data_IF_278521285279
#
_entry.id   IF_278521285279
#
_cell.length_a   1.000
_cell.length_b   1.000
_cell.length_c   1.000
_cell.angle_alpha   90.00
_cell.angle_beta   90.00
_cell.angle_gamma   90.00
#
_symmetry.space_group_name_H-M   'P 1'
#
loop_
_entity.id
_entity.type
_entity.pdbx_description
1 polymer ?
#
# COMPACT_ATOMS: atom_id res chain seq x y z
N UNK A 1 -0.29 -11.40 14.79
CA UNK A 1 -1.78 -12.00 14.55
C UNK A 1 -2.52 -11.77 13.33
N UNK A 2 -3.17 -12.53 12.38
CA UNK A 2 -4.21 -12.36 11.93
C UNK A 2 -4.85 -10.87 12.01
N UNK A 3 -5.26 -11.04 13.33
CA UNK A 3 -6.18 -9.99 13.81
C UNK A 3 -5.81 -8.74 14.09
N UNK A 4 -4.07 -8.12 13.84
CA UNK A 4 -3.52 -7.41 13.85
C UNK A 4 -3.50 -6.76 12.24
N UNK A 5 -4.18 -7.46 11.19
CA UNK A 5 -4.07 -6.85 10.09
C UNK A 5 -4.54 -5.43 9.47
N UNK A 6 -5.22 -4.80 10.55
CA UNK A 6 -5.61 -3.75 10.65
C UNK A 6 -4.69 -2.36 10.74
N UNK A 7 -3.58 -2.81 11.96
CA UNK A 7 -2.91 -2.02 12.32
C UNK A 7 -1.49 -2.47 11.41
N UNK A 8 -1.46 -3.28 10.47
CA UNK A 8 -0.11 -3.45 9.55
C UNK A 8 -1.01 -2.55 8.72
N UNK A 9 -1.92 -2.34 7.67
CA UNK A 9 -2.38 -1.60 6.97
C UNK A 9 -2.00 -0.09 7.36
N UNK A 10 -1.92 0.85 8.65
CA UNK A 10 -1.64 1.79 8.76
C UNK A 10 -0.51 2.14 9.32
N UNK A 11 0.48 1.35 9.14
CA UNK A 11 1.91 1.26 9.66
C UNK A 11 2.85 1.39 8.84
N UNK A 12 3.94 2.50 8.89
CA UNK A 12 5.19 2.43 8.16
C UNK A 12 5.75 1.30 7.73
N UNK A 13 6.18 0.37 8.35
CA UNK A 13 6.89 -0.84 8.73
C UNK A 13 6.40 -1.40 9.42
N UNK A 14 7.19 -2.86 9.47
CA UNK A 14 6.27 -3.97 10.46
C UNK A 14 7.83 -4.47 11.01
N UNK A 15 7.39 -4.83 12.42
CA UNK A 15 8.89 -5.91 12.65
C UNK A 15 7.83 -6.57 13.73
N UNK A 16 8.64 -7.97 13.66
CA UNK A 16 8.22 -9.29 14.43
C UNK A 16 9.48 -9.88 14.67
N UNK A 17 9.22 -10.27 16.29
CA UNK A 17 10.03 -11.00 17.37
C UNK A 17 10.24 -12.13 17.05
N UNK A 18 8.97 -12.75 16.15
CA UNK A 18 8.63 -14.56 15.63
C UNK A 18 8.20 -14.14 14.00
N UNK A 19 8.56 -15.47 13.63
CA UNK A 19 8.16 -15.66 11.91
C UNK A 19 9.00 -15.82 11.04
N UNK A 20 9.20 -15.46 9.61
CA UNK A 20 10.11 -15.94 8.62
C UNK A 20 9.63 -15.00 7.33
N UNK A 21 10.27 -15.47 6.44
CA UNK A 21 9.75 -14.77 5.02
C UNK A 21 8.42 -15.39 4.64
N UNK A 22 7.92 -16.63 5.16
CA UNK A 22 7.09 -17.06 4.77
C UNK A 22 5.73 -16.77 5.70
N UNK A 23 5.88 -16.39 6.78
CA UNK A 23 5.22 -15.73 7.94
C UNK A 23 3.90 -15.18 7.63
N UNK A 24 2.94 -14.60 7.80
CA UNK A 24 1.51 -13.92 7.70
C UNK A 24 1.99 -12.69 7.60
N UNK A 25 2.79 -12.23 8.57
CA UNK A 25 3.06 -11.15 8.34
C UNK A 25 4.10 -10.25 7.49
N UNK A 26 4.89 -11.30 7.45
CA UNK A 26 5.82 -10.76 5.67
C UNK A 26 5.27 -11.30 4.96
N UNK A 27 4.48 -12.03 4.62
CA UNK A 27 3.56 -12.09 3.01
C UNK A 27 2.46 -10.80 2.82
N UNK A 28 1.87 -10.51 4.06
CA UNK A 28 0.76 -9.36 3.84
C UNK A 28 2.06 -8.59 3.78
N UNK A 29 3.11 -7.61 4.47
CA UNK A 29 3.53 -6.64 4.11
C UNK A 29 4.50 -6.78 3.04
N UNK A 30 4.84 -7.84 2.26
CA UNK A 30 5.36 -7.57 1.18
C UNK A 30 3.94 -7.62 0.08
N UNK A 31 2.98 -7.91 0.00
CA UNK A 31 1.30 -7.22 -0.36
C UNK A 31 1.20 -6.26 -0.64
N UNK A 32 1.55 -5.50 0.30
CA UNK A 32 1.39 -4.02 0.80
C UNK A 32 2.54 -3.26 0.16
N UNK A 33 3.60 -3.90 0.08
CA UNK A 33 4.76 -2.93 0.05
C UNK A 33 5.46 -2.22 1.06
N UNK A 34 5.30 -2.55 2.06
CA UNK A 34 5.60 -1.96 3.53
C UNK A 34 6.37 -3.07 3.92
N UNK A 35 7.61 -2.05 4.27
CA UNK A 35 8.98 -2.39 4.62
C UNK A 35 8.84 -3.55 5.83
N UNK A 36 9.58 -4.75 6.18
CA UNK A 36 8.96 -5.56 7.35
C UNK A 36 10.77 -5.81 7.28
N UNK A 37 11.34 -6.51 8.82
CA UNK A 37 11.88 -6.87 9.67
C UNK A 37 11.16 -8.21 10.42
N UNK A 38 11.07 -9.65 9.86
CA UNK A 38 10.32 -10.63 10.76
C UNK A 38 11.35 -11.58 10.86
N UNK A 39 10.65 -12.26 12.71
CA UNK A 39 11.71 -12.96 13.12
C UNK A 39 12.93 -12.45 13.88
N UNK A 40 12.95 -11.39 13.80
CA UNK A 40 13.93 -10.66 15.11
C UNK A 40 13.84 -10.99 16.53
N UNK A 41 14.81 -12.38 16.75
CA UNK A 41 14.40 -13.17 17.91
C UNK A 41 14.69 -12.14 19.61
N UNK A 42 15.29 -11.12 19.08
CA UNK A 42 16.32 -10.76 19.99
C UNK A 42 15.27 -8.83 20.81
N UNK A 43 13.95 -9.09 19.71
CA UNK A 43 12.65 -8.13 20.10
C UNK A 43 12.00 -8.55 21.58
N UNK A 44 12.51 -7.78 22.30
CA UNK A 44 11.12 -8.05 23.38
C UNK A 44 10.55 -6.88 23.61
N UNK A 45 8.80 -7.43 23.67
CA UNK A 45 8.04 -6.32 23.77
C UNK A 45 6.97 -6.46 24.95
N UNK A 46 7.45 -5.40 25.85
CA UNK A 46 6.13 -4.98 26.53
C UNK A 46 5.51 -4.31 26.79
N UNK A 47 4.20 -4.61 26.76
CA UNK A 47 3.01 -4.07 26.14
C UNK A 47 2.21 -3.43 27.58
N UNK A 48 2.83 -3.88 28.64
CA UNK A 48 2.18 -2.85 29.89
C UNK A 48 2.97 -1.20 29.84
N UNK A 49 4.21 -1.32 30.45
CA UNK A 49 5.32 -1.09 30.12
C UNK A 49 5.44 0.63 28.65
N UNK A 50 4.72 -0.12 27.51
CA UNK A 50 4.56 0.04 26.27
C UNK A 50 5.80 0.48 25.44
N UNK A 51 7.13 -0.73 25.99
CA UNK A 51 8.28 -0.46 25.37
C UNK A 51 8.65 -1.73 24.56
N UNK A 52 9.59 -1.72 23.81
CA UNK A 52 10.35 -2.73 23.69
C UNK A 52 12.13 -2.45 23.92
N UNK A 53 12.71 -3.65 23.78
CA UNK A 53 14.19 -4.12 23.83
C UNK A 53 14.79 -5.10 23.02
N UNK A 54 15.80 -4.36 22.91
CA UNK A 54 16.34 -5.51 21.50
C UNK A 54 18.26 -5.18 21.60
N UNK A 55 18.52 -5.76 22.27
CA UNK A 55 20.16 -6.45 22.19
C UNK A 55 20.39 -5.17 23.31
N UNK A 56 19.42 -5.23 24.18
CA UNK A 56 19.36 -4.23 25.35
C UNK A 56 19.57 -2.78 25.15
N UNK A 57 18.91 -2.08 23.84
CA UNK A 57 18.73 -0.89 23.62
C UNK A 57 17.44 -0.91 24.08
N UNK A 58 16.34 -0.06 24.93
CA UNK A 58 15.18 0.24 25.23
C UNK A 58 14.66 1.44 24.30
N UNK A 59 13.55 1.56 23.63
CA UNK A 59 12.85 1.65 22.91
C UNK A 59 11.40 2.28 23.27
N UNK A 60 10.96 2.92 23.46
CA UNK A 60 9.94 3.51 23.98
C UNK A 60 8.54 3.28 22.70
N UNK A 61 7.29 3.59 23.24
CA UNK A 61 6.15 4.22 22.06
C UNK A 61 6.21 5.78 22.25
N UNK A 62 6.40 5.77 20.77
CA UNK A 62 6.69 7.01 20.21
C UNK A 62 8.25 7.25 19.87
N UNK A 63 9.12 6.20 19.69
CA UNK A 63 10.27 6.12 19.02
C UNK A 63 10.80 6.09 17.79
N UNK A 64 11.20 6.96 16.88
CA UNK A 64 11.80 6.75 15.81
C UNK A 64 12.29 5.08 15.37
N UNK A 65 12.73 4.42 14.51
CA UNK A 65 13.07 3.46 14.27
C UNK A 65 13.04 3.50 12.98
N UNK A 66 14.21 2.80 12.11
CA UNK A 66 13.94 2.94 10.95
C UNK A 66 14.50 1.43 10.65
N UNK A 67 13.37 1.10 9.44
CA UNK A 67 13.79 -0.69 9.14
C UNK A 67 14.19 -0.60 8.13
N UNK A 68 15.38 -2.00 7.71
CA UNK A 68 15.94 -2.00 6.03
C UNK A 68 15.45 -3.32 5.86
N UNK A 69 14.55 -3.66 4.90
CA UNK A 69 13.97 -4.98 5.03
C UNK A 69 14.83 -5.84 3.83
N UNK A 70 15.45 -5.13 3.59
CA UNK A 70 16.46 -5.71 2.86
C UNK A 70 17.95 -6.46 3.50
N UNK A 71 18.53 -6.24 4.18
CA UNK A 71 19.18 -6.47 5.06
C UNK A 71 19.10 -7.52 6.32
N UNK A 72 17.71 -6.76 7.14
CA UNK A 72 16.72 -7.24 8.15
C UNK A 72 17.67 -6.32 9.34
N UNK A 73 18.13 -5.41 9.09
CA UNK A 73 18.77 -4.46 10.04
C UNK A 73 17.43 -3.26 10.89
N UNK A 74 17.49 -3.19 11.80
CA UNK A 74 16.79 -2.57 12.80
C UNK A 74 17.64 -1.39 13.05
N UNK A 75 17.06 -0.21 13.04
CA UNK A 75 18.33 0.86 13.14
C UNK A 75 17.70 2.01 14.20
N UNK A 76 18.20 2.38 15.44
CA UNK A 76 17.48 3.07 16.42
C UNK A 76 17.77 4.44 16.01
N UNK A 77 16.40 5.36 15.43
CA UNK A 77 16.59 6.68 15.04
C UNK A 77 15.75 6.90 13.42
N UNK A 78 15.80 7.92 12.97
CA UNK A 78 15.37 8.28 11.75
C UNK A 78 16.75 8.27 10.74
N UNK A 79 17.05 7.51 9.64
CA UNK A 79 18.00 7.64 8.55
C UNK A 79 17.43 8.71 7.37
N UNK A 80 18.33 9.27 6.65
CA UNK A 80 17.84 9.06 5.01
C UNK A 80 17.30 7.72 4.29
N UNK A 81 15.87 7.86 3.88
CA UNK A 81 15.74 6.87 3.20
C UNK A 81 15.61 7.37 1.63
N UNK A 82 15.56 6.51 0.78
CA UNK A 82 16.02 6.21 -0.54
C UNK A 82 14.93 5.54 -0.84
N UNK A 83 14.11 6.44 -2.02
CA UNK A 83 13.12 5.21 -2.81
C UNK A 83 13.35 4.34 -3.91
N UNK A 84 12.47 3.46 -3.91
CA UNK A 84 12.62 2.27 -4.18
C UNK A 84 12.85 3.27 -6.18
N UNK A 85 13.66 2.58 -7.17
CA UNK A 85 14.33 2.93 -8.21
C UNK A 85 14.59 1.98 -9.35
N UNK A 86 14.42 2.06 -10.02
CA UNK A 86 15.01 0.97 -11.13
C UNK A 86 16.28 1.56 -11.57
N UNK A 87 17.08 1.18 -10.58
CA UNK A 87 18.67 1.71 -10.80
C UNK A 87 19.48 0.84 -11.01
N UNK A 88 20.93 1.03 -11.40
CA UNK A 88 21.90 0.24 -11.63
C UNK A 88 21.61 -1.27 -12.82
N UNK A 89 22.27 -2.14 -12.25
CA UNK A 89 21.89 -3.81 -12.84
C UNK A 89 20.73 -4.02 -13.00
N UNK A 90 19.58 -3.68 -12.08
CA UNK A 90 17.95 -4.07 -11.98
C UNK A 90 17.68 -3.15 -13.62
N UNK A 91 17.72 -2.03 -13.27
CA UNK A 91 17.15 -1.47 -14.32
C UNK A 91 17.74 -1.09 -15.98
N UNK A 92 18.87 -2.30 -16.09
CA UNK A 92 20.09 -2.53 -17.26
C UNK A 92 19.29 -3.80 -17.99
N UNK A 93 18.77 -4.87 -16.79
CA UNK A 93 18.18 -6.00 -16.82
C UNK A 93 16.57 -5.42 -17.06
N UNK A 94 16.39 -4.65 -16.80
CA UNK A 94 14.59 -4.56 -17.55
C UNK A 94 14.49 -3.49 -18.74
N UNK A 95 15.46 -2.97 -19.02
CA UNK A 95 15.67 -2.58 -20.19
C UNK A 95 15.79 -3.80 -21.39
N UNK A 96 16.75 -5.37 -21.18
CA UNK A 96 16.66 -6.26 -22.05
C UNK A 96 15.04 -6.67 -22.12
N UNK A 97 14.51 -6.98 -21.23
CA UNK A 97 13.12 -7.38 -20.91
C UNK A 97 12.13 -6.65 -21.99
N UNK A 98 12.55 -5.41 -22.19
CA UNK A 98 11.71 -4.36 -22.74
C UNK A 98 11.82 -4.57 -24.11
N UNK A 99 13.10 -5.02 -24.46
CA UNK A 99 13.47 -5.45 -25.91
C UNK A 99 12.80 -6.31 -26.74
N UNK A 100 12.92 -7.20 -25.89
CA UNK A 100 12.54 -8.91 -26.56
C UNK A 100 10.55 -8.76 -25.92
N UNK A 101 10.26 -8.27 -24.89
CA UNK A 101 9.00 -8.92 -24.69
C UNK A 101 7.90 -8.22 -25.72
N UNK A 102 6.89 -9.06 -25.67
CA UNK A 102 5.86 -8.54 -26.61
C UNK A 102 4.17 -7.90 -25.93
N UNK A 103 4.00 -8.61 -24.70
CA UNK A 103 3.46 -8.20 -23.99
C UNK A 103 3.29 -6.53 -23.29
N UNK A 104 2.38 -5.93 -22.97
CA UNK A 104 2.63 -4.63 -22.09
C UNK A 104 1.97 -5.06 -20.48
N UNK A 105 2.65 -3.99 -19.76
CA UNK A 105 2.19 -4.65 -18.33
C UNK A 105 1.74 -3.76 -17.92
N UNK A 106 0.39 -4.02 -17.48
CA UNK A 106 -0.65 -3.41 -16.45
C UNK A 106 -0.89 -3.71 -15.12
N UNK A 107 -0.95 -2.56 -14.42
CA UNK A 107 -0.85 -2.57 -13.26
C UNK A 107 -2.41 -2.73 -12.54
N UNK A 108 -2.88 -2.77 -10.99
CA UNK A 108 -3.61 -2.41 -10.48
C UNK A 108 -3.66 -0.85 -9.68
N UNK A 109 -4.15 0.02 -10.28
CA UNK A 109 -4.31 0.88 -9.14
C UNK A 109 -5.78 1.51 -9.40
N UNK A 110 -6.11 1.95 -7.76
CA UNK A 110 -7.23 2.70 -7.60
C UNK A 110 -7.42 3.84 -7.05
N UNK A 111 -6.16 4.75 -6.66
CA UNK A 111 -5.73 6.05 -6.75
C UNK A 111 -5.13 6.71 -7.76
N UNK A 112 -5.02 7.64 -8.27
CA UNK A 112 -4.20 8.95 -8.92
C UNK A 112 -2.68 8.96 -8.37
N UNK A 113 -2.58 8.17 -7.27
CA UNK A 113 -1.14 8.39 -6.45
C UNK A 113 -0.45 6.90 -6.85
N UNK A 114 -1.70 5.62 -6.85
CA UNK A 114 -0.93 4.44 -7.27
C UNK A 114 -0.93 4.87 -8.90
N UNK A 115 -1.43 5.20 -9.28
CA UNK A 115 -1.31 5.48 -11.16
C UNK A 115 -0.36 6.04 -11.56
N UNK A 116 0.53 7.14 -10.50
CA UNK A 116 1.69 7.71 -10.92
C UNK A 116 2.93 6.92 -10.35
N UNK A 117 2.63 6.30 -9.07
CA UNK A 117 3.87 5.37 -8.22
C UNK A 117 3.81 4.36 -10.19
N UNK A 118 2.91 3.44 -10.38
CA UNK A 118 2.69 2.56 -11.48
C UNK A 118 3.64 2.46 -12.29
N UNK A 119 3.39 4.24 -12.84
CA UNK A 119 4.34 4.88 -14.07
C UNK A 119 5.23 4.86 -14.16
N UNK A 120 6.00 5.45 -12.88
CA UNK A 120 7.42 5.60 -12.25
C UNK A 120 7.59 4.28 -12.46
N UNK A 121 7.15 2.74 -11.97
CA UNK A 121 7.89 2.05 -12.40
C UNK A 121 7.66 1.06 -13.49
N UNK A 122 7.41 1.75 -14.50
CA UNK A 122 6.95 1.39 -16.01
C UNK A 122 5.89 0.35 -16.72
N UNK A 123 4.89 0.85 -15.60
CA UNK A 123 3.23 0.30 -16.13
C UNK A 123 3.01 1.12 -17.30
N UNK A 124 2.45 0.37 -18.28
CA UNK A 124 1.37 1.03 -19.63
C UNK A 124 0.31 1.26 -19.48
N UNK A 125 -0.58 0.99 -18.42
CA UNK A 125 -1.83 1.16 -17.95
C UNK A 125 -2.22 0.51 -16.98
N UNK A 126 -3.42 0.68 -16.64
CA UNK A 126 -4.48 0.07 -15.57
C UNK A 126 -5.07 -1.30 -16.00
N UNK A 127 -5.02 -2.12 -15.49
CA UNK A 127 -5.36 -3.55 -15.95
C UNK A 127 -6.76 -3.56 -14.93
N UNK A 128 -6.91 -2.97 -14.25
CA UNK A 128 -7.86 -3.29 -13.14
C UNK A 128 -7.76 -2.16 -12.31
N UNK A 129 -9.10 -1.38 -12.31
CA UNK A 129 -9.46 -0.50 -10.88
C UNK A 129 -10.36 -0.90 -10.16
N UNK A 130 -10.44 -0.94 -9.02
CA UNK A 130 -11.43 -1.22 -8.29
C UNK A 130 -12.37 -0.44 -7.73
N UNK A 131 -13.34 0.14 -8.82
CA UNK A 131 -13.82 1.37 -8.04
C UNK A 131 -14.95 1.49 -6.72
N UNK A 132 -15.06 0.15 -6.98
CA UNK A 132 -15.78 0.17 -5.19
C UNK A 132 -15.08 0.77 -4.36
N UNK A 133 -13.68 0.67 -4.06
CA UNK A 133 -13.02 1.45 -2.96
C UNK A 133 -12.95 2.91 -3.39
N UNK A 134 -13.68 3.61 -4.15
CA UNK A 134 -13.52 4.94 -4.65
C UNK A 134 -15.07 5.74 -3.50
N UNK A 135 -15.65 4.43 -2.67
CA UNK A 135 -16.85 4.48 -1.67
C UNK A 135 -16.81 3.73 -0.69
N UNK A 136 -15.70 3.95 -0.71
CA UNK A 136 -15.06 3.53 1.51
C UNK A 136 -15.32 4.80 2.07
N UNK A 137 -14.75 5.92 1.40
CA UNK A 137 -14.51 7.17 2.41
C UNK A 137 -16.12 7.29 3.03
N UNK A 138 -16.03 7.85 4.20
CA UNK A 138 -16.96 8.35 5.30
C UNK A 138 -18.37 8.94 4.57
N UNK A 139 -17.51 10.45 3.76
CA UNK A 139 -19.04 10.82 2.96
C UNK A 139 -19.65 10.48 2.36
N UNK A 140 -18.83 9.33 1.33
CA UNK A 140 -19.86 8.72 0.28
C UNK A 140 -20.28 7.36 0.45
N UNK A 141 -19.97 6.59 1.53
CA UNK A 141 -20.69 5.29 2.02
C UNK A 141 -21.82 5.40 2.25
N UNK A 142 -22.37 6.59 3.11
CA UNK A 142 -23.78 6.65 2.90
C UNK A 142 -24.58 7.04 1.84
N UNK A 143 -23.99 7.37 0.49
CA UNK A 143 -24.74 7.62 -0.93
C UNK A 143 -24.75 6.02 -1.40
N UNK A 144 -23.68 5.33 -0.92
CA UNK A 144 -23.90 4.29 -1.42
C UNK A 144 -24.66 3.20 -0.91
N UNK A 145 -24.90 3.33 0.23
CA UNK A 145 -25.78 2.73 1.64
C UNK A 145 -27.21 2.80 0.80
N UNK A 146 -27.63 4.64 0.65
CA UNK A 146 -28.59 5.20 -0.07
C UNK A 146 -29.05 4.23 -1.07
N UNK A 147 -28.34 3.94 -2.02
CA UNK A 147 -28.48 3.67 -3.11
C UNK A 147 -28.68 2.12 -3.50
N UNK A 148 -27.92 1.15 -2.31
CA UNK A 148 -27.96 -0.31 -2.01
C UNK A 148 -29.51 -0.30 -1.51
N UNK A 149 -30.06 -0.08 -0.75
CA UNK A 149 -31.26 0.06 -0.08
C UNK A 149 -32.33 0.51 -0.66
N UNK A 150 -32.21 1.33 -1.86
CA UNK A 150 -33.17 1.91 -2.48
C UNK A 150 -34.16 1.40 -2.85
N UNK A 151 -35.45 0.79 -2.95
CA UNK A 151 -36.65 0.30 -3.07
C UNK A 151 -37.28 0.18 -4.55
N UNK A 152 -37.15 1.76 -5.04
CA UNK A 152 -37.39 2.42 -6.34
C UNK A 152 -36.37 2.64 -7.33
N UNK A 153 -36.97 2.87 -8.51
CA UNK A 153 -35.84 3.13 -9.47
C UNK A 153 -35.62 4.32 -9.21
N UNK A 154 -36.50 5.76 -8.64
CA UNK A 154 -36.14 6.85 -8.46
C UNK A 154 -35.35 7.45 -7.86
N UNK A 155 -35.53 6.72 -6.45
CA UNK A 155 -34.86 6.88 -5.37
C UNK A 155 -33.33 5.86 -5.34
N UNK A 156 -33.25 4.95 -6.40
CA UNK A 156 -31.76 4.61 -6.69
C UNK A 156 -31.31 5.77 -7.57
N UNK A 157 -31.28 6.72 -8.61
CA UNK A 157 -30.94 7.19 -8.98
C UNK A 157 -30.64 8.60 -8.73
N UNK A 158 -31.69 9.05 -7.30
CA UNK A 158 -31.47 9.81 -6.55
C UNK A 158 -30.04 10.08 -5.89
N UNK A 159 -29.61 8.57 -5.56
CA UNK A 159 -28.55 8.67 -4.72
C UNK A 159 -27.64 8.61 -5.75
N UNK A 160 -27.61 7.21 -7.20
CA UNK A 160 -26.15 7.72 -7.63
C UNK A 160 -26.06 8.81 -8.52
N UNK A 161 -26.97 9.71 -8.25
CA UNK A 161 -26.73 11.58 -8.81
C UNK A 161 -25.99 12.05 -7.99
N UNK A 162 -25.57 11.46 -6.82
CA UNK A 162 -24.83 12.06 -5.39
C UNK A 162 -23.48 11.77 -5.34
N UNK A 163 -23.40 10.22 -6.11
CA UNK A 163 -22.02 9.67 -6.29
C UNK A 163 -21.57 9.90 -7.54
N UNK A 164 -22.37 10.20 -8.59
CA UNK A 164 -21.62 10.49 -9.70
C UNK A 164 -20.36 11.63 -9.77
N UNK A 165 -20.72 12.51 -9.10
CA UNK A 165 -19.85 13.55 -9.57
C UNK A 165 -18.39 13.24 -8.96
N UNK A 166 -18.08 12.16 -7.59
CA UNK A 166 -17.38 11.73 -7.19
C UNK A 166 -16.06 11.10 -7.76
N UNK A 167 -16.93 9.94 -8.12
CA UNK A 167 -16.75 9.26 -9.19
C UNK A 167 -15.68 9.41 -10.54
N UNK A 168 -16.79 10.73 -10.58
CA UNK A 168 -16.34 11.43 -11.92
C UNK A 168 -14.78 12.03 -11.88
N UNK A 169 -14.46 12.65 -11.08
CA UNK A 169 -13.05 13.24 -9.63
C UNK A 169 -12.17 12.80 -10.17
N UNK A 170 -12.73 11.43 -9.32
CA UNK A 170 -11.48 9.80 -9.13
C UNK A 170 -11.19 9.59 -10.44
N UNK A 171 -11.56 9.11 -11.62
CA UNK A 171 -11.53 8.74 -12.62
C UNK A 171 -10.70 9.68 -13.13
N UNK A 172 -11.06 11.02 -13.43
CA UNK A 172 -10.23 12.40 -14.10
C UNK A 172 -8.86 12.21 -13.28
N UNK A 173 -8.70 12.24 -11.72
CA UNK A 173 -7.82 12.30 -11.49
C UNK A 173 -6.59 10.77 -11.80
N UNK A 174 -7.19 9.99 -12.55
CA UNK A 174 -6.84 8.57 -12.97
C UNK A 174 -6.18 8.80 -14.16
N UNK A 175 -6.52 9.50 -14.91
CA UNK A 175 -6.41 9.77 -16.15
C UNK A 175 -5.21 10.66 -16.20
N UNK A 176 -5.29 11.78 -15.20
CA UNK A 176 -4.36 12.65 -15.63
C UNK A 176 -3.14 12.12 -14.99
N UNK A 177 -3.00 11.37 -14.09
CA UNK A 177 -1.91 10.62 -13.74
C UNK A 177 -1.34 9.61 -14.92
N UNK A 178 -2.20 8.69 -15.42
CA UNK A 178 -1.56 7.95 -16.58
C UNK A 178 -1.27 8.66 -17.89
N UNK A 179 -1.74 9.84 -17.85
CA UNK A 179 -1.40 10.58 -18.82
C UNK A 179 -0.83 10.43 -20.11
N UNK A 180 -1.64 9.82 -20.86
CA UNK A 180 -2.56 9.41 -21.97
C UNK A 180 -1.91 7.47 -21.88
N UNK A 181 -1.62 6.97 -21.17
CA UNK A 181 -1.84 5.79 -21.07
C UNK A 181 -2.90 5.11 -20.71
N UNK A 182 -3.08 3.53 -20.85
CA UNK A 182 -4.05 3.10 -21.00
C UNK A 182 -4.73 2.65 -19.19
#
# INVERSE_FOLDING_TARGET
SPEDIHGMHSSQGILTARGGMTSHAAVVARGMGTPAVCGAHEVKVDYAAKKMTIKGVEIKEGDVITLDGTTGEVINGAVALKDAELTGDFGVFMGWADEVRKLRVRTNADTPHDAQVARKFGAEGIGLCRTEHMFFDPMRIKHMREMILAETEEARRAALAKLLPYQREDFKGLFMALDGLH
#
